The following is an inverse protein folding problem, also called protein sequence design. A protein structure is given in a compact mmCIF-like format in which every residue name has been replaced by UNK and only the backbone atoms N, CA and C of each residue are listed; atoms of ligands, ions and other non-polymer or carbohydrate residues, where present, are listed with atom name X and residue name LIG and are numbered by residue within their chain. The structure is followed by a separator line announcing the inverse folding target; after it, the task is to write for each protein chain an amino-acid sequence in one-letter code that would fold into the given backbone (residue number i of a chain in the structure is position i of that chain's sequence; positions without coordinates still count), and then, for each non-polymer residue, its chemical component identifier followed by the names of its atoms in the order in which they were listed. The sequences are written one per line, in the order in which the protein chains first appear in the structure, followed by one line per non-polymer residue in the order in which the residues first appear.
data_IF_547433244170
#
_entry.id   IF_547433244170
#
_cell.length_a   1.000
_cell.length_b   1.000
_cell.length_c   1.000
_cell.angle_alpha   90.00
_cell.angle_beta   90.00
_cell.angle_gamma   90.00
#
_symmetry.space_group_name_H-M   'P 1'
#
loop_
_entity.id
_entity.type
_entity.pdbx_description
1 polymer ?
2 polymer ?
3 non-polymer ?
4 non-polymer ?
5 non-polymer ?
6 water ?
#
# COMPACT_ATOMS: atom_id res chain seq x y z
N UNK A 2 2.73 -0.41 21.00
CA UNK A 2 2.71 0.91 20.31
C UNK A 2 3.25 1.00 18.85
N UNK A 3 4.22 0.17 18.45
CA UNK A 3 4.57 0.16 17.01
C UNK A 3 3.45 -0.41 16.11
N UNK A 4 2.50 -1.09 16.72
CA UNK A 4 1.42 -1.69 15.95
C UNK A 4 0.17 -0.87 15.85
N UNK A 5 0.20 0.36 16.35
CA UNK A 5 -1.05 1.09 16.51
C UNK A 5 -1.21 2.10 15.33
N UNK A 6 -2.37 2.01 14.64
CA UNK A 6 -2.69 2.84 13.50
C UNK A 6 -3.98 3.54 13.79
N UNK A 7 -4.11 4.71 13.24
CA UNK A 7 -5.34 5.44 13.35
C UNK A 7 -5.88 5.57 11.94
N UNK A 8 -7.16 5.27 11.73
CA UNK A 8 -7.83 5.32 10.42
C UNK A 8 -8.85 6.38 10.46
N UNK A 9 -8.71 7.37 9.56
CA UNK A 9 -9.75 8.31 9.38
C UNK A 9 -10.09 8.47 7.98
N UNK A 10 -11.19 9.10 7.79
CA UNK A 10 -11.64 9.52 6.49
C UNK A 10 -11.56 10.96 6.26
N UNK A 11 -11.30 11.23 5.03
CA UNK A 11 -11.35 12.64 4.63
C UNK A 11 -11.93 12.75 3.20
N UNK A 12 -12.42 13.93 2.85
CA UNK A 12 -13.23 14.14 1.64
C UNK A 12 -12.72 15.27 0.82
N UNK A 13 -12.64 15.02 -0.46
CA UNK A 13 -12.22 16.10 -1.38
C UNK A 13 -12.83 15.78 -2.69
N UNK A 14 -13.28 16.86 -3.41
CA UNK A 14 -13.89 16.62 -4.73
C UNK A 14 -14.98 15.63 -4.82
N UNK A 15 -15.67 15.46 -3.69
CA UNK A 15 -16.84 14.56 -3.74
C UNK A 15 -16.43 13.08 -3.58
N UNK A 16 -15.16 12.90 -3.33
CA UNK A 16 -14.61 11.54 -3.17
C UNK A 16 -14.10 11.29 -1.75
N UNK A 17 -13.98 9.97 -1.46
CA UNK A 17 -13.66 9.52 -0.12
C UNK A 17 -12.18 9.09 -0.10
N UNK A 18 -11.45 9.56 0.89
CA UNK A 18 -10.01 9.17 1.03
C UNK A 18 -10.02 8.56 2.42
N UNK A 19 -9.43 7.37 2.48
CA UNK A 19 -9.08 6.81 3.80
C UNK A 19 -7.66 7.03 4.06
N UNK A 20 -7.41 7.45 5.25
CA UNK A 20 -6.07 7.75 5.74
C UNK A 20 -5.73 6.90 6.95
N UNK A 21 -4.71 6.06 6.83
CA UNK A 21 -4.21 5.31 7.93
C UNK A 21 -2.92 5.95 8.37
N UNK A 22 -2.86 6.32 9.62
CA UNK A 22 -1.66 6.90 10.19
C UNK A 22 -1.06 5.94 11.18
N UNK A 23 0.22 5.66 11.01
CA UNK A 23 0.96 4.92 11.97
C UNK A 23 1.32 5.96 13.08
N UNK A 24 0.71 5.75 14.24
CA UNK A 24 0.65 6.86 15.23
C UNK A 24 2.06 7.25 15.70
N UNK A 25 2.91 6.27 15.90
CA UNK A 25 4.25 6.44 16.49
C UNK A 25 5.17 7.20 15.52
N UNK A 26 4.92 7.09 14.21
CA UNK A 26 5.83 7.64 13.28
C UNK A 26 5.33 8.77 12.50
N UNK A 27 3.99 8.84 12.29
CA UNK A 27 3.38 9.76 11.41
C UNK A 27 3.33 9.32 9.96
N UNK A 28 3.83 8.09 9.73
CA UNK A 28 3.75 7.57 8.33
C UNK A 28 2.30 7.39 7.94
N UNK A 29 1.96 7.67 6.71
CA UNK A 29 0.61 7.43 6.24
C UNK A 29 0.47 6.49 5.07
N UNK A 30 -0.67 5.84 5.01
CA UNK A 30 -1.12 5.14 3.77
C UNK A 30 -2.46 5.76 3.52
N UNK A 31 -2.75 6.14 2.33
CA UNK A 31 -4.09 6.76 2.09
C UNK A 31 -4.49 6.39 0.72
N UNK A 32 -5.75 6.25 0.44
CA UNK A 32 -6.21 6.06 -0.89
C UNK A 32 -7.61 6.55 -1.06
N UNK A 33 -7.91 6.96 -2.25
CA UNK A 33 -9.34 7.23 -2.62
C UNK A 33 -10.01 5.86 -2.67
N UNK A 34 -11.20 5.76 -2.08
CA UNK A 34 -11.99 4.56 -2.22
C UNK A 34 -13.34 4.98 -2.82
N UNK A 35 -14.10 4.06 -3.43
CA UNK A 35 -15.28 4.58 -4.12
C UNK A 35 -16.40 4.94 -3.21
N UNK A 36 -16.42 4.44 -2.00
CA UNK A 36 -17.54 4.80 -1.13
C UNK A 36 -17.07 4.38 0.25
N UNK A 37 -17.56 5.10 1.26
CA UNK A 37 -17.21 4.87 2.63
C UNK A 37 -18.02 3.76 3.25
N UNK A 38 -17.79 2.58 2.71
CA UNK A 38 -18.63 1.43 3.13
C UNK A 38 -17.78 0.46 3.91
N UNK A 39 -18.44 -0.44 4.66
CA UNK A 39 -17.75 -1.44 5.36
C UNK A 39 -16.85 -2.20 4.38
N UNK A 40 -17.36 -2.58 3.21
CA UNK A 40 -16.54 -3.38 2.38
C UNK A 40 -15.31 -2.68 1.92
N UNK A 41 -15.43 -1.42 1.49
CA UNK A 41 -14.23 -0.81 1.01
C UNK A 41 -13.28 -0.53 2.14
N UNK A 42 -13.78 -0.25 3.36
CA UNK A 42 -12.94 0.01 4.51
C UNK A 42 -12.19 -1.28 4.87
N UNK A 43 -12.94 -2.40 4.84
CA UNK A 43 -12.34 -3.68 5.22
C UNK A 43 -11.22 -4.01 4.18
N UNK A 44 -11.46 -3.69 2.90
CA UNK A 44 -10.40 -3.96 1.89
C UNK A 44 -9.16 -3.19 2.13
N UNK A 45 -9.37 -1.88 2.46
CA UNK A 45 -8.25 -1.02 2.72
C UNK A 45 -7.47 -1.49 3.95
N UNK A 46 -8.20 -1.90 4.99
CA UNK A 46 -7.52 -2.45 6.18
C UNK A 46 -6.77 -3.76 5.92
N UNK A 47 -7.42 -4.65 5.19
CA UNK A 47 -6.76 -5.92 4.87
C UNK A 47 -5.47 -5.64 4.07
N UNK A 48 -5.49 -4.68 3.12
CA UNK A 48 -4.28 -4.32 2.47
C UNK A 48 -3.20 -3.78 3.42
N UNK A 49 -3.57 -2.83 4.27
CA UNK A 49 -2.64 -2.29 5.21
C UNK A 49 -2.05 -3.37 6.06
N UNK A 50 -2.92 -4.24 6.55
CA UNK A 50 -2.45 -5.34 7.46
C UNK A 50 -1.47 -6.31 6.85
N UNK A 51 -1.44 -6.36 5.54
CA UNK A 51 -0.51 -7.23 4.87
C UNK A 51 0.79 -6.61 4.67
N UNK A 52 0.94 -5.30 4.83
CA UNK A 52 2.07 -4.57 4.52
C UNK A 52 2.83 -4.14 5.72
N UNK A 53 2.16 -3.99 6.88
CA UNK A 53 2.79 -3.52 8.09
C UNK A 53 2.26 -4.44 9.19
N UNK A 54 2.92 -4.47 10.31
CA UNK A 54 2.44 -5.34 11.40
C UNK A 54 1.42 -4.59 12.27
N UNK A 55 0.18 -4.63 11.84
CA UNK A 55 -0.87 -3.83 12.41
C UNK A 55 -1.55 -4.58 13.55
N UNK A 56 -1.42 -4.05 14.74
CA UNK A 56 -1.96 -4.75 15.96
C UNK A 56 -3.29 -4.11 16.32
N UNK A 57 -3.44 -2.80 16.26
CA UNK A 57 -4.62 -2.17 16.72
C UNK A 57 -4.88 -1.00 15.74
N UNK A 58 -6.14 -0.84 15.34
CA UNK A 58 -6.56 0.30 14.55
C UNK A 58 -7.57 1.02 15.45
N UNK A 59 -7.42 2.32 15.47
CA UNK A 59 -8.40 3.18 16.07
C UNK A 59 -9.11 3.84 14.95
N UNK A 60 -10.43 3.73 14.96
CA UNK A 60 -11.27 4.34 13.87
C UNK A 60 -12.26 5.27 14.49
N UNK A 61 -13.01 5.90 13.58
CA UNK A 61 -13.96 6.80 14.06
C UNK A 61 -15.21 6.09 14.54
N UNK A 62 -15.35 4.80 14.37
CA UNK A 62 -16.47 4.02 14.90
C UNK A 62 -17.79 4.38 14.24
N UNK A 63 -17.73 5.05 13.11
CA UNK A 63 -18.98 5.30 12.37
C UNK A 63 -19.58 4.26 11.57
N UNK A 64 -20.38 4.59 10.60
CA UNK A 64 -21.29 3.69 9.97
C UNK A 64 -20.61 2.52 9.30
N UNK A 65 -19.41 2.74 8.81
CA UNK A 65 -18.78 1.68 8.07
C UNK A 65 -18.13 0.69 9.00
N UNK A 66 -18.31 0.85 10.33
CA UNK A 66 -17.75 -0.09 11.26
C UNK A 66 -18.81 -0.83 12.00
N UNK A 67 -20.08 -0.54 11.76
CA UNK A 67 -21.12 -1.18 12.62
C UNK A 67 -21.47 -2.53 12.00
N UNK A 68 -21.08 -2.80 10.78
CA UNK A 68 -21.40 -4.02 10.14
C UNK A 68 -20.43 -5.17 10.33
N UNK A 69 -20.50 -6.09 9.40
CA UNK A 69 -19.77 -7.36 9.44
C UNK A 69 -18.38 -7.30 8.86
N UNK A 70 -18.20 -6.43 7.89
CA UNK A 70 -17.12 -6.64 6.97
C UNK A 70 -15.81 -6.19 7.54
N UNK A 71 -15.75 -5.02 8.19
CA UNK A 71 -14.50 -4.57 8.76
C UNK A 71 -14.14 -5.56 9.90
N UNK A 72 -15.13 -5.90 10.75
CA UNK A 72 -14.89 -6.79 11.85
C UNK A 72 -14.31 -8.07 11.30
N UNK A 73 -14.84 -8.58 10.20
CA UNK A 73 -14.32 -9.90 9.59
C UNK A 73 -12.88 -9.71 9.18
N UNK A 74 -12.56 -8.60 8.56
CA UNK A 74 -11.14 -8.43 8.20
C UNK A 74 -10.27 -8.25 9.31
N UNK A 75 -10.67 -7.51 10.31
CA UNK A 75 -9.86 -7.30 11.42
C UNK A 75 -9.63 -8.62 12.21
N UNK A 76 -10.71 -9.36 12.33
CA UNK A 76 -10.54 -10.68 13.07
C UNK A 76 -9.50 -11.48 12.30
N UNK A 77 -9.71 -11.65 11.03
CA UNK A 77 -8.84 -12.48 10.20
C UNK A 77 -7.47 -12.05 10.35
N UNK A 78 -7.22 -10.75 10.24
CA UNK A 78 -5.89 -10.23 10.28
C UNK A 78 -5.26 -10.05 11.65
N UNK A 79 -6.10 -10.31 12.69
CA UNK A 79 -5.64 -10.20 14.05
C UNK A 79 -5.34 -8.76 14.46
N UNK A 80 -6.25 -7.90 14.00
CA UNK A 80 -6.24 -6.52 14.40
C UNK A 80 -7.35 -6.28 15.40
N UNK A 81 -6.91 -5.63 16.44
CA UNK A 81 -7.87 -5.21 17.50
C UNK A 81 -8.45 -3.86 17.15
N UNK A 82 -9.78 -3.69 17.21
CA UNK A 82 -10.39 -2.35 17.16
C UNK A 82 -10.97 -2.16 18.57
N UNK A 97 -8.06 14.87 10.83
CA UNK A 97 -6.84 15.18 11.59
C UNK A 97 -6.14 16.54 11.20
N UNK A 98 -5.11 16.89 11.96
CA UNK A 98 -4.07 17.80 11.47
C UNK A 98 -3.55 17.11 10.22
N UNK A 99 -3.47 15.78 10.30
CA UNK A 99 -3.06 14.88 9.20
C UNK A 99 -3.96 14.88 8.00
N UNK A 100 -5.29 14.78 8.19
CA UNK A 100 -6.19 15.07 7.06
C UNK A 100 -5.92 16.48 6.50
N UNK A 101 -5.71 17.44 7.40
CA UNK A 101 -5.48 18.78 6.92
C UNK A 101 -4.12 18.86 6.21
N UNK A 102 -3.07 18.28 6.78
CA UNK A 102 -1.78 18.32 6.11
C UNK A 102 -1.87 17.60 4.75
N UNK A 103 -2.50 16.46 4.74
CA UNK A 103 -2.51 15.73 3.50
C UNK A 103 -3.22 16.56 2.50
N UNK A 104 -4.31 17.19 2.91
CA UNK A 104 -5.07 18.02 1.92
C UNK A 104 -4.27 19.19 1.36
N UNK A 105 -3.46 19.73 2.25
CA UNK A 105 -2.58 20.84 1.88
C UNK A 105 -1.63 20.30 0.80
N UNK A 106 -1.06 19.11 1.01
CA UNK A 106 -0.10 18.64 0.02
C UNK A 106 -0.84 18.31 -1.22
N UNK A 107 -2.01 17.67 -1.10
CA UNK A 107 -2.74 17.37 -2.30
C UNK A 107 -3.01 18.62 -3.13
N UNK A 108 -3.32 19.71 -2.46
CA UNK A 108 -3.69 20.96 -3.23
C UNK A 108 -2.42 21.50 -3.94
N UNK A 109 -1.24 21.25 -3.43
CA UNK A 109 0.05 21.70 -4.10
C UNK A 109 0.39 20.85 -5.32
N UNK A 110 -0.03 19.59 -5.30
CA UNK A 110 0.23 18.78 -6.48
C UNK A 110 -0.96 18.53 -7.36
N UNK A 111 -2.11 19.02 -6.95
CA UNK A 111 -3.36 18.67 -7.62
C UNK A 111 -3.35 18.99 -9.09
N UNK A 112 -2.80 20.12 -9.51
CA UNK A 112 -2.91 20.32 -10.97
C UNK A 112 -1.96 19.49 -11.83
N UNK A 113 -1.08 18.70 -11.19
CA UNK A 113 -0.17 17.86 -11.94
C UNK A 113 -0.77 16.58 -12.40
N UNK A 114 -1.93 16.28 -11.86
CA UNK A 114 -2.50 15.02 -12.13
C UNK A 114 -3.93 15.33 -12.53
N UNK A 115 -4.45 14.56 -13.48
CA UNK A 115 -5.86 14.67 -13.86
C UNK A 115 -6.73 14.11 -12.73
N UNK A 116 -6.35 12.97 -12.19
CA UNK A 116 -7.21 12.24 -11.25
C UNK A 116 -6.82 12.48 -9.86
N UNK A 117 -7.80 12.73 -9.04
CA UNK A 117 -7.55 12.92 -7.62
C UNK A 117 -6.67 11.79 -7.01
N UNK A 118 -6.99 10.55 -7.35
CA UNK A 118 -6.26 9.49 -6.74
C UNK A 118 -4.78 9.60 -6.96
N UNK A 119 -4.33 10.01 -8.15
CA UNK A 119 -2.92 10.21 -8.38
C UNK A 119 -2.34 11.30 -7.46
N UNK A 120 -3.03 12.46 -7.34
CA UNK A 120 -2.60 13.54 -6.47
C UNK A 120 -2.51 13.05 -5.01
N UNK A 121 -3.49 12.21 -4.57
CA UNK A 121 -3.36 11.63 -3.27
C UNK A 121 -2.06 10.82 -3.03
N UNK A 122 -1.75 9.97 -4.08
CA UNK A 122 -0.56 9.15 -3.85
C UNK A 122 0.71 10.03 -3.98
N UNK A 123 0.63 11.16 -4.75
CA UNK A 123 1.81 12.02 -4.71
C UNK A 123 1.94 12.64 -3.38
N UNK A 124 0.80 13.01 -2.81
CA UNK A 124 0.85 13.59 -1.52
C UNK A 124 1.26 12.69 -0.41
N UNK A 125 0.91 11.37 -0.52
CA UNK A 125 1.39 10.45 0.44
C UNK A 125 2.95 10.30 0.32
N UNK A 126 3.39 10.25 -0.97
CA UNK A 126 4.82 10.14 -1.18
C UNK A 126 5.50 11.35 -0.54
N UNK A 127 4.99 12.53 -0.79
CA UNK A 127 5.64 13.71 -0.28
C UNK A 127 5.65 13.61 1.21
N UNK A 128 4.48 13.31 1.77
CA UNK A 128 4.35 13.34 3.22
C UNK A 128 5.35 12.38 3.86
N UNK A 129 5.43 11.19 3.32
CA UNK A 129 6.24 10.13 3.93
C UNK A 129 7.72 10.27 3.72
N UNK A 130 8.12 10.97 2.68
CA UNK A 130 9.58 11.06 2.36
C UNK A 130 10.07 12.39 2.73
N UNK A 131 9.21 13.33 3.16
CA UNK A 131 9.71 14.72 3.46
C UNK A 131 10.61 14.63 4.64
N UNK A 132 11.78 15.32 4.55
CA UNK A 132 12.75 15.35 5.69
C UNK A 132 12.71 16.71 6.39
N UNK A 133 12.18 16.73 7.60
CA UNK A 133 11.88 17.95 8.36
C UNK A 133 13.12 18.70 8.91
N UNK A 134 14.31 18.19 8.60
CA UNK A 134 15.57 18.87 8.88
C UNK A 134 16.54 18.76 7.71
N UNK A 137 19.76 16.69 9.68
CA UNK A 137 19.71 15.26 9.83
C UNK A 137 18.40 14.78 10.44
N UNK A 138 17.28 15.38 10.00
CA UNK A 138 15.93 14.92 10.37
C UNK A 138 15.59 13.60 9.67
N UNK A 139 14.61 12.86 10.19
CA UNK A 139 14.17 11.61 9.52
C UNK A 139 12.82 11.87 8.85
N UNK A 140 12.55 11.10 7.82
CA UNK A 140 11.19 11.24 7.24
C UNK A 140 10.30 10.27 8.00
N UNK A 141 8.98 10.45 7.77
CA UNK A 141 8.00 9.43 8.35
C UNK A 141 8.26 8.01 7.91
N UNK A 142 8.65 7.84 6.64
CA UNK A 142 9.00 6.54 6.18
C UNK A 142 10.20 5.91 6.87
N UNK A 143 11.20 6.74 7.20
CA UNK A 143 12.34 6.20 7.90
C UNK A 143 11.96 5.93 9.34
N UNK A 144 11.14 6.82 9.93
CA UNK A 144 10.69 6.65 11.32
C UNK A 144 9.94 5.33 11.53
N UNK A 145 9.02 4.99 10.59
CA UNK A 145 8.25 3.78 10.78
C UNK A 145 9.06 2.53 10.70
N UNK A 146 10.00 2.49 9.72
CA UNK A 146 10.88 1.33 9.58
C UNK A 146 11.76 1.25 10.84
N UNK A 147 12.25 2.37 11.31
CA UNK A 147 13.17 2.30 12.48
C UNK A 147 12.38 1.85 13.73
N UNK A 148 11.18 2.42 13.97
CA UNK A 148 10.35 1.94 15.07
C UNK A 148 10.00 0.46 14.96
N UNK A 149 9.60 -0.04 13.79
CA UNK A 149 9.24 -1.45 13.72
C UNK A 149 10.48 -2.35 13.79
N UNK A 150 11.57 -1.89 13.20
CA UNK A 150 12.81 -2.73 13.22
C UNK A 150 13.26 -2.97 14.65
N UNK A 151 13.20 -1.91 15.42
CA UNK A 151 13.58 -1.86 16.83
C UNK A 151 12.68 -2.76 17.63
N UNK A 152 11.41 -2.69 17.33
CA UNK A 152 10.51 -3.61 17.96
C UNK A 152 10.80 -5.08 17.61
N UNK A 153 11.17 -5.38 16.36
CA UNK A 153 11.40 -6.79 15.99
C UNK A 153 12.62 -7.40 16.67
N UNK A 154 13.77 -6.74 16.56
CA UNK A 154 15.04 -7.23 17.14
C UNK A 154 15.14 -6.89 18.63
N UNK B 2 20.49 -5.10 -3.06
CA UNK B 2 20.39 -3.69 -2.52
C UNK B 2 18.96 -3.30 -2.02
N UNK B 3 18.85 -2.39 -1.02
CA UNK B 3 17.56 -2.17 -0.27
C UNK B 3 16.46 -1.46 -1.07
N UNK B 4 16.86 -0.81 -2.16
CA UNK B 4 15.92 0.03 -2.93
C UNK B 4 15.39 -0.70 -4.14
N UNK B 5 15.75 -1.97 -4.31
CA UNK B 5 15.48 -2.60 -5.62
C UNK B 5 14.21 -3.49 -5.49
N UNK B 6 13.28 -3.25 -6.44
CA UNK B 6 12.02 -3.96 -6.50
C UNK B 6 11.91 -4.57 -7.87
N UNK B 7 11.19 -5.64 -7.96
CA UNK B 7 10.90 -6.20 -9.23
C UNK B 7 9.45 -6.25 -9.36
N UNK B 8 8.94 -5.85 -10.52
CA UNK B 8 7.49 -5.69 -10.80
C UNK B 8 7.14 -6.66 -11.85
N UNK B 9 6.22 -7.58 -11.52
CA UNK B 9 5.73 -8.45 -12.53
C UNK B 9 4.28 -8.47 -12.52
N UNK B 10 3.72 -8.95 -13.59
CA UNK B 10 2.32 -9.21 -13.68
C UNK B 10 1.94 -10.65 -13.64
N UNK B 11 0.78 -10.89 -13.12
CA UNK B 11 0.28 -12.25 -13.14
C UNK B 11 -1.25 -12.18 -13.35
N UNK B 12 -1.85 -13.28 -13.76
CA UNK B 12 -3.23 -13.29 -14.23
C UNK B 12 -3.97 -14.42 -13.57
N UNK B 13 -5.18 -14.10 -13.17
CA UNK B 13 -6.06 -15.12 -12.59
C UNK B 13 -7.43 -14.66 -12.81
N UNK B 14 -8.34 -15.63 -13.17
CA UNK B 14 -9.75 -15.26 -13.40
C UNK B 14 -10.04 -14.14 -14.33
N UNK B 15 -9.12 -13.96 -15.27
CA UNK B 15 -9.37 -12.95 -16.30
C UNK B 15 -8.97 -11.56 -15.81
N UNK B 16 -8.33 -11.55 -14.64
CA UNK B 16 -7.92 -10.26 -14.05
C UNK B 16 -6.40 -10.17 -13.94
N UNK B 17 -5.99 -8.90 -13.78
CA UNK B 17 -4.59 -8.57 -13.84
C UNK B 17 -4.17 -8.29 -12.41
N UNK B 18 -3.08 -8.90 -12.02
CA UNK B 18 -2.53 -8.61 -10.69
C UNK B 18 -1.12 -8.13 -11.00
N UNK B 19 -0.78 -6.99 -10.37
CA UNK B 19 0.65 -6.53 -10.32
C UNK B 19 1.27 -6.93 -9.04
N UNK B 20 2.42 -7.51 -9.16
CA UNK B 20 3.16 -7.94 -8.04
C UNK B 20 4.54 -7.25 -7.93
N UNK B 21 4.76 -6.49 -6.86
CA UNK B 21 6.02 -5.89 -6.63
C UNK B 21 6.76 -6.63 -5.54
N UNK B 22 7.92 -7.11 -5.86
CA UNK B 22 8.70 -7.82 -4.92
C UNK B 22 9.90 -7.02 -4.55
N UNK B 23 10.14 -6.89 -3.25
CA UNK B 23 11.31 -6.27 -2.70
C UNK B 23 12.39 -7.35 -2.72
N UNK B 24 13.35 -7.14 -3.61
CA UNK B 24 14.17 -8.31 -4.00
C UNK B 24 14.99 -8.88 -2.82
N UNK B 25 15.53 -8.02 -1.96
CA UNK B 25 16.37 -8.43 -0.86
C UNK B 25 15.60 -9.19 0.20
N UNK B 26 14.28 -8.94 0.32
CA UNK B 26 13.53 -9.55 1.37
C UNK B 26 12.57 -10.57 1.02
N UNK B 27 12.02 -10.51 -0.21
CA UNK B 27 10.92 -11.32 -0.60
C UNK B 27 9.56 -10.77 -0.25
N UNK B 28 9.59 -9.59 0.36
CA UNK B 28 8.32 -8.91 0.74
C UNK B 28 7.56 -8.55 -0.55
N UNK B 29 6.26 -8.71 -0.58
CA UNK B 29 5.46 -8.31 -1.73
C UNK B 29 4.39 -7.29 -1.46
N UNK B 30 4.09 -6.56 -2.50
CA UNK B 30 2.88 -5.73 -2.54
C UNK B 30 2.23 -6.16 -3.80
N UNK B 31 0.99 -6.46 -3.76
CA UNK B 31 0.33 -6.91 -5.03
C UNK B 31 -1.06 -6.40 -5.00
N UNK B 32 -1.63 -6.08 -6.15
CA UNK B 32 -3.01 -5.69 -6.21
C UNK B 32 -3.57 -6.15 -7.52
N UNK B 33 -4.88 -6.41 -7.59
CA UNK B 33 -5.60 -6.48 -8.86
C UNK B 33 -5.74 -5.07 -9.39
N UNK B 34 -5.46 -4.96 -10.69
CA UNK B 34 -5.71 -3.68 -11.38
C UNK B 34 -6.64 -3.94 -12.53
N UNK B 35 -7.36 -2.90 -13.01
CA UNK B 35 -8.42 -3.11 -14.01
C UNK B 35 -7.88 -3.49 -15.33
N UNK B 36 -6.64 -3.09 -15.63
CA UNK B 36 -6.14 -3.41 -16.97
C UNK B 36 -4.65 -3.16 -16.87
N UNK B 37 -3.87 -3.93 -17.63
CA UNK B 37 -2.43 -3.81 -17.69
C UNK B 37 -1.97 -2.66 -18.55
N UNK B 38 -2.30 -1.48 -18.08
CA UNK B 38 -2.00 -0.31 -18.91
C UNK B 38 -0.93 0.49 -18.27
N UNK B 39 -0.28 1.38 -19.03
CA UNK B 39 0.63 2.33 -18.47
C UNK B 39 0.04 3.09 -17.28
N UNK B 40 -1.19 3.59 -17.41
CA UNK B 40 -1.69 4.38 -16.35
C UNK B 40 -1.90 3.59 -15.08
N UNK B 41 -2.41 2.37 -15.16
CA UNK B 41 -2.65 1.69 -13.96
C UNK B 41 -1.37 1.20 -13.35
N UNK B 42 -0.37 0.90 -14.21
CA UNK B 42 0.92 0.49 -13.73
C UNK B 42 1.65 1.68 -13.00
N UNK B 43 1.52 2.87 -13.61
CA UNK B 43 2.15 4.05 -13.04
C UNK B 43 1.50 4.37 -11.68
N UNK B 44 0.19 4.16 -11.57
CA UNK B 44 -0.48 4.39 -10.27
C UNK B 44 -0.02 3.45 -9.24
N UNK B 45 0.07 2.17 -9.60
CA UNK B 45 0.57 1.20 -8.66
C UNK B 45 1.99 1.50 -8.19
N UNK B 46 2.83 1.90 -9.16
CA UNK B 46 4.20 2.30 -8.79
C UNK B 46 4.27 3.53 -7.92
N UNK B 47 3.49 4.53 -8.29
CA UNK B 47 3.47 5.75 -7.41
C UNK B 47 3.03 5.44 -6.01
N UNK B 48 2.06 4.53 -5.86
CA UNK B 48 1.71 4.11 -4.54
C UNK B 48 2.85 3.37 -3.77
N UNK B 49 3.48 2.43 -4.45
CA UNK B 49 4.54 1.70 -3.86
C UNK B 49 5.61 2.68 -3.41
N UNK B 50 5.96 3.58 -4.32
CA UNK B 50 7.05 4.60 -4.05
C UNK B 50 6.79 5.48 -2.87
N UNK B 51 5.57 5.66 -2.49
CA UNK B 51 5.29 6.46 -1.32
C UNK B 51 5.31 5.74 -0.09
N UNK B 52 5.40 4.41 -0.09
CA UNK B 52 5.31 3.59 1.04
C UNK B 52 6.64 3.03 1.39
N UNK B 53 7.55 2.88 0.41
CA UNK B 53 8.86 2.24 0.67
C UNK B 53 9.85 3.08 -0.06
N UNK B 54 11.12 2.95 0.27
CA UNK B 54 12.12 3.80 -0.42
C UNK B 54 12.61 3.13 -1.72
N UNK B 55 11.89 3.32 -2.80
CA UNK B 55 12.07 2.55 -4.01
C UNK B 55 13.05 3.29 -4.88
N UNK B 56 14.17 2.71 -5.11
CA UNK B 56 15.20 3.38 -5.96
C UNK B 56 15.24 2.84 -7.36
N UNK B 57 15.04 1.54 -7.56
CA UNK B 57 15.07 0.94 -8.90
C UNK B 57 13.93 -0.07 -8.98
N UNK B 58 13.22 -0.11 -10.09
CA UNK B 58 12.19 -1.12 -10.29
C UNK B 58 12.61 -1.80 -11.58
N UNK B 59 12.68 -3.11 -11.51
CA UNK B 59 12.93 -3.95 -12.68
C UNK B 59 11.63 -4.44 -13.15
N UNK B 60 11.34 -4.16 -14.41
CA UNK B 60 10.03 -4.64 -14.94
C UNK B 60 10.23 -5.52 -16.12
N UNK B 61 9.07 -5.96 -16.63
CA UNK B 61 9.24 -6.81 -17.75
C UNK B 61 9.40 -6.08 -19.05
N UNK B 62 9.35 -4.77 -19.06
CA UNK B 62 9.64 -3.93 -20.20
C UNK B 62 8.60 -4.05 -21.31
N UNK B 63 7.46 -4.60 -20.99
CA UNK B 63 6.43 -4.77 -22.01
C UNK B 63 5.57 -3.62 -22.31
N UNK B 64 4.43 -3.83 -22.88
CA UNK B 64 3.68 -2.77 -23.48
C UNK B 64 3.28 -1.61 -22.57
N UNK B 65 3.17 -1.91 -21.28
CA UNK B 65 2.72 -0.88 -20.40
C UNK B 65 3.85 -0.02 -19.93
N UNK B 66 5.06 -0.24 -20.47
CA UNK B 66 6.23 0.56 -20.14
C UNK B 66 6.72 1.34 -21.30
N UNK B 67 6.13 1.18 -22.49
CA UNK B 67 6.66 1.89 -23.69
C UNK B 67 6.09 3.36 -23.77
N UNK B 68 5.04 3.69 -23.05
CA UNK B 68 4.44 4.98 -23.16
C UNK B 68 5.03 5.94 -22.12
N UNK B 69 4.21 6.93 -21.85
CA UNK B 69 4.64 8.09 -21.05
C UNK B 69 4.43 7.87 -19.58
N UNK B 70 3.41 7.10 -19.16
CA UNK B 70 2.91 7.41 -17.82
C UNK B 70 3.74 6.72 -16.80
N UNK B 71 4.21 5.51 -17.03
CA UNK B 71 5.07 4.89 -16.05
C UNK B 71 6.36 5.73 -15.92
N UNK B 72 6.92 6.10 -17.07
CA UNK B 72 8.17 6.89 -17.03
C UNK B 72 7.90 8.15 -16.29
N UNK B 73 6.78 8.80 -16.47
CA UNK B 73 6.48 10.10 -15.73
C UNK B 73 6.41 9.79 -14.27
N UNK B 74 5.81 8.67 -13.88
CA UNK B 74 5.75 8.45 -12.42
C UNK B 74 7.06 8.08 -11.85
N UNK B 75 7.88 7.28 -12.54
CA UNK B 75 9.17 6.89 -12.04
C UNK B 75 10.08 8.15 -11.99
N UNK B 76 9.88 9.00 -12.99
CA UNK B 76 10.75 10.25 -12.96
C UNK B 76 10.39 11.01 -11.72
N UNK B 77 9.13 11.26 -11.55
CA UNK B 77 8.65 12.07 -10.45
C UNK B 77 9.14 11.51 -9.17
N UNK B 78 8.96 10.20 -8.97
CA UNK B 78 9.31 9.54 -7.74
C UNK B 78 10.75 9.23 -7.50
N UNK B 79 11.53 9.46 -8.58
CA UNK B 79 12.94 9.20 -8.52
C UNK B 79 13.38 7.73 -8.49
N UNK B 80 12.65 6.99 -9.31
CA UNK B 80 12.85 5.56 -9.45
C UNK B 80 13.50 5.37 -10.80
N UNK B 81 14.57 4.63 -10.75
CA UNK B 81 15.16 4.22 -12.06
C UNK B 81 14.56 2.99 -12.59
N UNK B 82 14.33 2.92 -13.90
CA UNK B 82 13.82 1.64 -14.52
C UNK B 82 14.91 0.70 -15.14
N UNK B 83 14.61 -0.59 -15.32
CA UNK B 83 15.53 -1.56 -15.99
C UNK B 83 14.82 -2.81 -16.60
N UNK B 98 8.61 -18.99 -9.18
CA UNK B 98 8.86 -18.35 -7.91
C UNK B 98 7.56 -17.69 -7.43
N UNK B 99 7.56 -16.37 -7.54
CA UNK B 99 6.69 -15.49 -6.73
C UNK B 99 5.26 -15.42 -7.18
N UNK B 100 5.05 -15.25 -8.49
CA UNK B 100 3.70 -15.35 -9.03
C UNK B 100 3.10 -16.69 -8.70
N UNK B 101 3.93 -17.74 -8.80
CA UNK B 101 3.49 -19.07 -8.50
C UNK B 101 3.16 -19.18 -7.01
N UNK B 102 4.03 -18.71 -6.13
CA UNK B 102 3.72 -18.83 -4.71
C UNK B 102 2.44 -18.02 -4.38
N UNK B 103 2.36 -16.82 -4.90
CA UNK B 103 1.18 -16.07 -4.55
C UNK B 103 -0.04 -16.73 -5.04
N UNK B 104 -0.01 -17.28 -6.26
CA UNK B 104 -1.18 -17.96 -6.77
C UNK B 104 -1.60 -19.17 -5.94
N UNK B 105 -0.58 -19.86 -5.44
CA UNK B 105 -0.80 -20.97 -4.55
C UNK B 105 -1.57 -20.46 -3.33
N UNK B 106 -1.10 -19.34 -2.75
CA UNK B 106 -1.77 -18.88 -1.52
C UNK B 106 -3.10 -18.43 -1.87
N UNK B 107 -3.21 -17.71 -2.97
CA UNK B 107 -4.52 -17.26 -3.36
C UNK B 107 -5.48 -18.40 -3.49
N UNK B 108 -5.05 -19.50 -4.06
CA UNK B 108 -6.05 -20.61 -4.27
C UNK B 108 -6.45 -21.21 -2.93
N UNK B 109 -5.59 -21.14 -1.95
CA UNK B 109 -5.95 -21.65 -0.58
C UNK B 109 -6.98 -20.79 0.15
N UNK B 110 -6.94 -19.48 -0.06
CA UNK B 110 -7.95 -18.61 0.53
C UNK B 110 -9.09 -18.21 -0.34
N UNK B 111 -9.04 -18.58 -1.60
CA UNK B 111 -9.96 -18.06 -2.57
C UNK B 111 -11.40 -18.26 -2.22
N UNK B 112 -11.74 -19.43 -1.65
CA UNK B 112 -13.12 -19.65 -1.38
C UNK B 112 -13.65 -18.77 -0.25
N UNK B 113 -12.75 -18.11 0.51
CA UNK B 113 -13.13 -17.28 1.64
C UNK B 113 -13.64 -15.91 1.29
N UNK B 114 -13.42 -15.51 0.07
CA UNK B 114 -13.74 -14.22 -0.35
C UNK B 114 -14.54 -14.37 -1.57
N UNK B 115 -15.49 -13.47 -1.78
CA UNK B 115 -16.19 -13.43 -3.03
C UNK B 115 -15.27 -12.87 -4.10
N UNK B 116 -14.60 -11.79 -3.81
CA UNK B 116 -13.85 -11.10 -4.84
C UNK B 116 -12.43 -11.47 -4.89
N UNK B 117 -11.90 -11.60 -6.07
CA UNK B 117 -10.51 -11.98 -6.23
C UNK B 117 -9.61 -10.98 -5.48
N UNK B 118 -9.91 -9.68 -5.58
CA UNK B 118 -9.01 -8.74 -4.94
C UNK B 118 -8.85 -9.01 -3.47
N UNK B 119 -9.91 -9.40 -2.77
CA UNK B 119 -9.78 -9.70 -1.35
C UNK B 119 -8.87 -10.89 -1.13
N UNK B 120 -9.04 -11.98 -1.90
CA UNK B 120 -8.16 -13.11 -1.80
C UNK B 120 -6.68 -12.76 -2.07
N UNK B 121 -6.44 -11.87 -3.07
CA UNK B 121 -5.10 -11.44 -3.29
C UNK B 121 -4.46 -10.76 -2.04
N UNK B 122 -5.27 -9.86 -1.41
CA UNK B 122 -4.68 -9.22 -0.23
C UNK B 122 -4.59 -10.19 0.94
N UNK B 123 -5.47 -11.20 1.00
CA UNK B 123 -5.23 -12.16 2.06
C UNK B 123 -3.93 -12.88 1.81
N UNK B 124 -3.70 -13.20 0.55
CA UNK B 124 -2.47 -13.88 0.18
C UNK B 124 -1.23 -13.10 0.38
N UNK B 125 -1.29 -11.74 0.13
CA UNK B 125 -0.18 -10.95 0.41
C UNK B 125 0.13 -10.96 1.92
N UNK B 126 -0.97 -10.79 2.70
CA UNK B 126 -0.82 -10.86 4.16
C UNK B 126 -0.15 -12.19 4.52
N UNK B 127 -0.68 -13.27 4.04
CA UNK B 127 -0.04 -14.57 4.42
C UNK B 127 1.38 -14.57 4.02
N UNK B 128 1.64 -14.22 2.79
CA UNK B 128 2.94 -14.29 2.27
C UNK B 128 3.95 -13.49 3.15
N UNK B 129 3.58 -12.26 3.44
CA UNK B 129 4.49 -11.38 4.10
C UNK B 129 4.65 -11.62 5.58
N UNK B 130 3.66 -12.28 6.18
CA UNK B 130 3.73 -12.51 7.65
C UNK B 130 4.13 -13.89 7.95
N UNK B 131 4.19 -14.79 6.97
CA UNK B 131 4.45 -16.22 7.28
C UNK B 131 5.84 -16.30 7.80
N UNK B 132 6.00 -16.98 8.94
CA UNK B 132 7.37 -17.18 9.50
C UNK B 132 7.84 -18.61 9.19
N UNK B 138 14.13 -17.43 10.93
CA UNK B 138 12.80 -17.35 11.55
C UNK B 138 12.08 -16.00 11.45
N UNK B 139 12.51 -15.12 10.53
CA UNK B 139 11.77 -13.88 10.17
C UNK B 139 10.76 -14.03 9.03
N UNK B 140 9.76 -13.20 9.07
CA UNK B 140 8.84 -13.20 7.89
C UNK B 140 9.42 -12.22 6.90
N UNK B 141 8.81 -12.20 5.71
CA UNK B 141 9.26 -11.16 4.71
C UNK B 141 9.04 -9.73 5.20
N UNK B 142 7.94 -9.52 5.88
CA UNK B 142 7.66 -8.21 6.42
C UNK B 142 8.70 -7.76 7.43
N UNK B 143 9.22 -8.70 8.25
CA UNK B 143 10.25 -8.35 9.18
C UNK B 143 11.58 -8.10 8.47
N UNK B 144 11.85 -8.92 7.46
CA UNK B 144 13.08 -8.79 6.66
C UNK B 144 13.21 -7.46 5.96
N UNK B 145 12.10 -6.95 5.37
CA UNK B 145 12.21 -5.77 4.62
C UNK B 145 12.44 -4.64 5.54
N UNK B 146 11.75 -4.59 6.71
CA UNK B 146 12.04 -3.46 7.61
C UNK B 146 13.45 -3.58 8.18
N UNK B 147 13.90 -4.76 8.47
CA UNK B 147 15.25 -4.83 9.03
C UNK B 147 16.27 -4.43 7.97
N UNK B 148 16.11 -4.86 6.72
CA UNK B 148 17.02 -4.45 5.65
C UNK B 148 16.98 -2.92 5.47
N UNK B 149 15.80 -2.29 5.41
CA UNK B 149 15.77 -0.85 5.19
C UNK B 149 16.20 -0.07 6.43
N UNK B 150 15.90 -0.58 7.60
CA UNK B 150 16.38 0.14 8.81
C UNK B 150 17.90 0.13 8.88
N UNK B 151 18.49 -0.99 8.53
CA UNK B 151 19.95 -1.13 8.51
C UNK B 151 20.54 -0.19 7.48
N UNK B 152 19.86 -0.06 6.36
CA UNK B 152 20.25 0.96 5.42
C UNK B 152 20.19 2.42 5.91
N UNK B 153 19.20 2.80 6.72
CA UNK B 153 19.02 4.22 7.06
C UNK B 153 20.32 4.96 7.51
N UNK B 154 21.19 4.25 8.26
CA UNK B 154 22.58 4.74 8.54
C UNK B 154 23.58 4.55 7.36
N UNK C 1 -21.86 -14.49 2.85
CA UNK C 1 -21.31 -15.55 3.64
C UNK C 1 -19.78 -15.58 3.55
N UNK C 2 -19.21 -14.63 2.59
CA UNK C 2 -17.79 -14.56 2.40
C UNK C 2 -17.26 -13.36 3.22
N UNK C 4 -15.63 -10.63 2.42
CA UNK C 4 -15.87 -9.32 1.86
C UNK C 4 -17.27 -8.98 1.56
N UNK C 5 -18.15 -10.08 1.56
CA UNK C 5 -19.55 -9.95 1.04
C UNK C 5 -20.50 -11.13 1.42
N UNK D 1 -1.57 15.80 -20.85
CA UNK D 1 -0.59 16.77 -20.49
C UNK D 1 -0.28 16.64 -19.00
N UNK D 2 -1.15 15.74 -18.21
CA UNK D 2 -0.91 15.57 -16.81
C UNK D 2 -0.14 14.27 -16.58
N UNK D 4 -0.69 11.41 -15.00
CA UNK D 4 -1.43 10.20 -15.13
C UNK D 4 -2.11 10.01 -16.40
N UNK D 5 -2.33 11.20 -17.13
CA UNK D 5 -3.17 11.22 -18.37
C UNK D 5 -2.91 12.43 -19.32
#
# INVERSE_FOLDING_TARGET
SSPGIWQLDCTHLEGKVILVAVHVASGYIEAEVIPAETGQETAYFLLKLAGRWPVKTVHTDNGSNFTGATVRAACDWAGIKQEDGIPYNPQSQGVIESMNKELKKIIGQVRDQAEHLKTAVQMAVFIHNHKRKGGIGGYSAGERIVDIIATDIQTKE
SSPGIWQLDCTHLEGKVILVAVHVASGYIEAEVIPAETGQETAYFLLKLAGRWPVKTVHTDNGSNFTGATVRAACDWAGIKQEDGIPYNPQSQGVIESMNKELKKIIGQVRDQAEHLKTAVQMAVFIHNHKRKGGIGGYSAGERIVDIIATDIQTKE
PKXDNX
PKXDNX
#
